data_IF_424686328686
#
_entry.id   IF_424686328686
#
_cell.length_a   1.000
_cell.length_b   1.000
_cell.length_c   1.000
_cell.angle_alpha   90.00
_cell.angle_beta   90.00
_cell.angle_gamma   90.00
#
_symmetry.space_group_name_H-M   'P 1'
#
loop_
_entity.id
_entity.type
_entity.pdbx_description
1 polymer ?
#
# COMPACT_ATOMS: atom_id res chain seq x y z
N UNK A 1 27.27 -4.22 -13.80
CA UNK A 1 26.52 -5.52 -13.35
C UNK A 1 25.96 -5.02 -11.76
N UNK A 2 26.87 -4.56 -11.25
CA UNK A 2 26.63 -3.57 -9.70
C UNK A 2 25.72 -2.56 -9.72
N UNK A 3 25.89 -1.93 -10.49
CA UNK A 3 24.78 -0.87 -10.85
C UNK A 3 23.29 -0.88 -10.56
N UNK A 4 22.60 -1.33 -11.81
CA UNK A 4 21.84 -2.58 -11.34
C UNK A 4 21.20 -3.01 -10.27
N UNK A 5 21.74 -3.81 -9.38
CA UNK A 5 21.26 -4.09 -8.45
C UNK A 5 21.13 -3.06 -7.09
N UNK A 6 22.40 -1.83 -6.95
CA UNK A 6 22.55 -1.40 -6.56
C UNK A 6 21.00 0.11 -6.45
N UNK A 7 20.53 -0.33 -7.79
CA UNK A 7 19.05 1.01 -8.16
C UNK A 7 18.02 0.36 -7.96
N UNK A 8 18.02 -1.15 -7.70
CA UNK A 8 17.09 -1.81 -7.55
C UNK A 8 16.51 -2.15 -6.28
N UNK A 9 17.64 -1.73 -5.51
CA UNK A 9 17.58 -2.46 -3.97
C UNK A 9 16.82 -1.29 -3.01
N UNK A 10 16.50 0.13 -3.59
CA UNK A 10 15.60 0.86 -2.62
C UNK A 10 13.93 0.61 -3.13
N UNK A 11 13.77 0.19 -4.33
CA UNK A 11 12.42 0.00 -4.25
C UNK A 11 11.94 -1.20 -3.95
N UNK A 12 13.14 -2.55 -3.54
CA UNK A 12 12.64 -3.56 -2.81
C UNK A 12 12.38 -2.80 -1.32
N UNK A 13 13.24 -1.92 -0.86
CA UNK A 13 13.61 -1.54 0.22
C UNK A 13 11.91 -1.43 1.25
N UNK A 14 11.07 -0.71 -0.12
CA UNK A 14 9.88 0.22 0.34
C UNK A 14 8.94 -0.52 0.17
N UNK A 15 8.65 -1.70 -0.84
CA UNK A 15 7.97 -2.85 -0.59
C UNK A 15 7.60 -4.04 0.56
N UNK A 16 8.79 -4.63 0.62
CA UNK A 16 8.41 -5.17 2.20
C UNK A 16 7.99 -4.53 2.92
N UNK A 17 8.14 -3.48 3.56
CA UNK A 17 7.02 -2.74 4.84
C UNK A 17 5.70 -3.18 4.62
N UNK A 18 5.23 -2.80 3.03
CA UNK A 18 3.99 -2.87 2.34
C UNK A 18 3.13 -4.27 2.38
N UNK A 19 4.19 -5.12 1.99
CA UNK A 19 3.73 -6.69 2.14
C UNK A 19 3.40 -6.97 3.65
N UNK A 20 4.32 -7.20 4.69
CA UNK A 20 4.28 -7.41 6.07
C UNK A 20 2.74 -7.12 6.31
N UNK A 21 2.44 -5.43 6.45
CA UNK A 21 1.43 -5.12 6.72
C UNK A 21 -0.08 -5.83 6.04
N UNK A 22 -0.02 -6.08 4.85
CA UNK A 22 -1.13 -6.68 3.93
C UNK A 22 -0.90 -7.96 4.68
N UNK A 23 0.28 -8.95 4.60
CA UNK A 23 -0.07 -10.17 5.62
C UNK A 23 -0.28 -10.46 7.04
N UNK A 24 -0.07 -9.29 8.06
CA UNK A 24 -0.48 -8.92 8.98
C UNK A 24 -2.51 -8.64 9.12
N UNK A 25 -2.45 -7.74 7.79
CA UNK A 25 -4.29 -8.00 8.51
C UNK A 25 -4.84 -9.30 7.57
N UNK A 26 -4.39 -9.45 6.82
CA UNK A 26 -5.35 -11.27 6.38
C UNK A 26 -4.91 -12.14 7.74
N UNK A 27 -4.01 -11.90 8.80
CA UNK A 27 -3.99 -12.83 9.62
C UNK A 27 -5.36 -12.33 10.89
N UNK A 28 -5.16 -11.13 10.80
CA UNK A 28 -6.34 -10.56 11.76
C UNK A 28 -7.91 -10.48 11.09
N UNK A 29 -7.96 -10.95 10.03
CA UNK A 29 -9.17 -10.98 9.40
C UNK A 29 -9.77 -12.21 9.35
N UNK A 30 -9.40 -13.47 9.91
CA UNK A 30 -10.15 -14.49 10.61
C UNK A 30 -11.53 -14.46 11.33
N UNK A 31 -11.35 -13.41 11.84
CA UNK A 31 -12.54 -13.32 12.80
C UNK A 31 -13.77 -12.18 11.68
N UNK A 32 -13.99 -12.21 10.15
CA UNK A 32 -14.68 -11.65 9.68
C UNK A 32 -15.13 -10.24 9.78
N UNK A 33 -14.68 -9.13 10.65
CA UNK A 33 -15.11 -8.33 10.78
C UNK A 33 -15.11 -7.21 10.00
N UNK A 34 -16.23 -6.55 10.01
CA UNK A 34 -16.11 -5.59 8.98
C UNK A 34 -15.02 -4.19 8.96
N UNK A 35 -14.39 -4.14 9.89
CA UNK A 35 -13.21 -2.99 10.11
C UNK A 35 -12.09 -3.56 9.74
N UNK A 36 -11.86 -5.30 9.79
CA UNK A 36 -10.59 -5.61 9.36
C UNK A 36 -10.85 -5.51 7.70
N UNK A 37 -12.13 -5.70 7.21
CA UNK A 37 -12.22 -5.90 5.40
C UNK A 37 -11.69 -4.73 5.04
N UNK A 38 -12.07 -3.53 6.12
CA UNK A 38 -11.76 -1.86 5.56
C UNK A 38 -10.15 -1.69 5.72
N UNK A 39 -9.61 -2.07 6.80
CA UNK A 39 -8.04 -2.41 6.66
C UNK A 39 -7.31 -2.94 5.17
N UNK A 40 -8.33 -4.31 4.96
CA UNK A 40 -7.28 -4.42 4.30
C UNK A 40 -7.72 -4.24 2.98
N UNK A 41 -8.45 -3.24 2.62
CA UNK A 41 -8.52 -2.97 1.52
C UNK A 41 -7.37 -2.20 1.05
N UNK A 42 -7.63 -0.80 2.53
CA UNK A 42 -6.69 0.06 2.41
C UNK A 42 -5.29 -0.26 2.26
N UNK A 43 -4.83 -1.47 3.60
CA UNK A 43 -3.75 -1.87 3.17
C UNK A 43 -3.44 -2.49 1.70
N UNK A 44 -4.22 -2.88 1.00
CA UNK A 44 -4.21 -3.51 -0.62
C UNK A 44 -3.78 -2.27 -1.66
N UNK A 45 -4.69 -1.20 -1.34
CA UNK A 45 -4.75 -0.10 -2.11
C UNK A 45 -3.29 1.01 -1.97
N UNK A 46 -2.43 0.53 -0.63
CA UNK A 46 -1.30 1.02 0.06
C UNK A 46 0.13 0.66 -0.91
N UNK A 47 -0.37 -0.99 -1.06
CA UNK A 47 0.70 -2.09 -1.47
C UNK A 47 0.32 -1.67 -3.00
N UNK A 48 -0.64 -1.64 -3.84
CA UNK A 48 -0.67 -1.17 -4.89
C UNK A 48 0.02 0.08 -5.31
N UNK A 49 -0.06 1.10 -4.90
CA UNK A 49 0.41 2.28 -5.24
C UNK A 49 1.78 2.29 -4.74
N UNK A 50 2.36 1.41 -3.80
CA UNK A 50 3.72 1.40 -3.85
C UNK A 50 4.41 0.64 -5.02
N UNK A 51 3.49 -0.56 -5.27
CA UNK A 51 3.98 -1.28 -6.37
C UNK A 51 4.38 -0.45 -7.86
N UNK A 52 3.10 0.13 -8.23
CA UNK A 52 3.20 1.44 -8.99
C UNK A 52 4.33 2.53 -9.16
N UNK A 53 5.07 3.34 -7.67
CA UNK A 53 5.82 4.27 -7.96
C UNK A 53 7.35 3.57 -7.83
N UNK A 54 7.15 2.40 -7.06
CA UNK A 54 8.34 1.82 -6.69
C UNK A 54 8.68 0.46 -7.79
N UNK A 55 8.01 0.08 -8.75
CA UNK A 55 8.28 -1.06 -9.51
C UNK A 55 7.68 -0.89 -11.27
N UNK A 56 6.65 0.01 -11.05
CA UNK A 56 6.25 -0.10 -13.12
C UNK A 56 6.62 1.35 -13.00
N UNK A 57 6.69 2.31 -12.40
CA UNK A 57 7.62 3.28 -13.11
C UNK A 57 8.82 3.22 -13.12
N UNK A 58 9.89 2.93 -12.69
CA UNK A 58 11.19 2.12 -13.05
C UNK A 58 11.57 1.46 -14.41
N UNK A 59 10.19 0.45 -14.41
CA UNK A 59 10.25 -0.60 -15.40
C UNK A 59 10.16 0.43 -16.70
N UNK A 60 8.57 0.96 -16.56
CA UNK A 60 8.41 1.81 -17.58
C UNK A 60 9.66 2.94 -18.69
N UNK A 61 10.23 3.67 -17.47
CA UNK A 61 11.54 4.35 -17.72
C UNK A 61 12.55 3.33 -18.76
N UNK A 62 12.50 2.09 -18.15
CA UNK A 62 13.91 1.25 -18.94
C UNK A 62 13.71 0.91 -20.21
N UNK A 63 12.24 0.72 -20.33
CA UNK A 63 11.58 -0.01 -21.45
C UNK A 63 11.04 1.40 -22.79
N UNK A 64 10.36 2.57 -22.35
CA UNK A 64 10.31 3.82 -23.06
C UNK A 64 11.20 4.74 -23.31
N UNK A 65 11.72 4.80 -22.72
CA UNK A 65 13.08 6.27 -22.71
C UNK A 65 12.61 7.44 -23.16
N UNK A 66 11.27 7.88 -22.39
CA UNK A 66 10.78 8.78 -22.90
C UNK A 66 10.61 9.71 -20.76
N UNK A 67 10.03 10.74 -21.28
CA UNK A 67 10.39 11.81 -19.84
C UNK A 67 8.79 11.45 -19.21
N UNK A 68 8.55 10.74 -18.57
CA UNK A 68 6.79 9.99 -18.98
C UNK A 68 6.40 10.74 -17.44
N UNK A 69 7.23 11.49 -16.34
CA UNK A 69 7.10 12.39 -15.67
C UNK A 69 6.16 13.61 -15.82
N UNK A 70 6.77 14.51 -16.89
CA UNK A 70 5.75 15.40 -17.46
C UNK A 70 4.70 15.36 -18.24
N UNK A 71 4.22 14.39 -19.22
CA UNK A 71 3.75 13.78 -20.09
C UNK A 71 2.60 13.37 -19.23
N UNK A 72 2.62 12.35 -18.23
CA UNK A 72 1.35 11.27 -17.43
C UNK A 72 1.19 12.04 -16.01
N UNK A 73 1.35 13.35 -16.04
CA UNK A 73 1.26 14.14 -14.45
C UNK A 73 -0.21 13.75 -14.06
N UNK A 74 -1.16 13.49 -15.14
CA UNK A 74 -2.74 13.34 -14.68
C UNK A 74 -3.02 11.96 -14.17
N UNK A 75 -2.28 10.99 -14.48
CA UNK A 75 -2.27 9.62 -13.71
C UNK A 75 -1.69 9.49 -12.75
N UNK A 76 -0.06 10.24 -12.83
CA UNK A 76 0.08 10.32 -11.25
C UNK A 76 -0.65 10.98 -10.08
N UNK A 77 -1.29 12.06 -10.67
CA UNK A 77 -2.21 12.92 -9.62
C UNK A 77 -3.34 11.74 -9.05
N UNK A 78 -3.82 11.08 -10.44
CA UNK A 78 -5.16 9.95 -10.06
C UNK A 78 -4.50 9.19 -9.14
N UNK A 79 -3.76 8.67 -9.05
CA UNK A 79 -2.61 7.27 -7.83
C UNK A 79 -2.78 7.83 -7.10
N UNK A 80 -2.20 9.44 -6.45
CA UNK A 80 -1.84 9.27 -5.56
C UNK A 80 -3.24 9.62 -4.60
N UNK A 81 -4.23 10.08 -5.43
CA UNK A 81 -5.39 10.77 -4.87
C UNK A 81 -5.81 9.16 -4.41
N UNK A 82 -5.91 8.43 -5.36
CA UNK A 82 -6.43 6.89 -4.90
C UNK A 82 -5.89 6.19 -3.69
N UNK A 83 -4.07 6.57 -3.52
CA UNK A 83 -3.27 6.27 -2.64
C UNK A 83 -4.07 7.38 -1.25
N UNK A 84 -4.20 8.27 -1.32
CA UNK A 84 -4.78 9.24 -0.22
C UNK A 84 -6.10 8.72 0.82
N UNK A 85 -6.95 7.75 -0.19
CA UNK A 85 -8.42 7.52 -0.07
C UNK A 85 -8.29 5.92 0.78
N UNK A 86 -6.96 5.33 0.20
CA UNK A 86 -6.69 3.94 0.29
C UNK A 86 -5.71 4.07 1.89
N UNK A 87 -4.92 5.30 2.25
CA UNK A 87 -4.56 5.37 3.71
C UNK A 87 -5.93 5.78 4.39
N UNK A 88 -6.80 6.77 4.19
CA UNK A 88 -7.53 6.95 4.83
C UNK A 88 -8.57 5.72 5.31
N UNK A 89 -8.67 4.58 4.34
CA UNK A 89 -9.47 3.86 4.83
C UNK A 89 -8.90 2.57 5.71
N UNK A 90 -7.21 2.92 5.30
CA UNK A 90 -6.89 2.02 6.77
C UNK A 90 -7.10 2.60 8.21
N UNK A 91 -6.24 3.22 8.20
CA UNK A 91 -6.63 4.60 9.43
C UNK A 91 -7.78 4.12 10.14
N UNK A 92 -8.79 4.76 9.46
CA UNK A 92 -10.39 4.52 10.04
C UNK A 92 -10.56 3.20 10.33
N UNK A 93 -10.15 2.21 9.13
CA UNK A 93 -10.59 0.61 9.54
C UNK A 93 -9.50 0.46 10.58
N UNK A 94 -8.48 0.91 10.77
CA UNK A 94 -7.36 0.35 11.90
C UNK A 94 -7.91 0.80 13.55
N UNK A 95 -8.49 2.00 13.51
CA UNK A 95 -9.49 2.45 14.68
C UNK A 95 -10.42 1.78 15.05
N UNK A 96 -10.78 1.64 14.25
CA UNK A 96 -12.39 0.84 14.21
C UNK A 96 -12.11 -0.82 14.77
N UNK A 97 -11.02 -1.09 14.47
CA UNK A 97 -10.52 -2.56 14.50
C UNK A 97 -9.84 -2.99 16.58
N UNK A 98 -9.28 -1.45 17.03
CA UNK A 98 -8.74 -1.04 18.03
C UNK A 98 -9.87 -1.28 19.31
N UNK A 99 -10.82 -0.31 18.74
CA UNK A 99 -12.16 -0.36 19.19
C UNK A 99 -12.71 -1.14 19.91
N UNK A 100 -12.79 -2.11 18.51
CA UNK A 100 -13.76 -3.75 18.54
C UNK A 100 -12.58 -4.27 20.04
N UNK A 101 -11.25 -4.63 19.52
CA UNK A 101 -10.46 -5.30 20.48
C UNK A 101 -10.96 -4.78 22.40
N UNK A 102 -10.74 -3.64 22.12
CA UNK A 102 -10.85 -3.09 23.24
C UNK A 102 -12.18 -2.92 24.28
N UNK A 103 -13.48 -3.34 23.74
CA UNK A 103 -14.94 -2.92 23.87
C UNK A 103 -14.71 -4.86 24.37
N UNK A 104 -14.28 -5.75 23.21
CA UNK A 104 -14.34 -7.03 23.85
C UNK A 104 -13.34 -7.38 24.63
N UNK A 105 -12.52 -6.69 25.23
CA UNK A 105 -11.70 -6.93 26.22
C UNK A 105 -12.12 -6.45 27.95
N UNK A 106 -13.34 -5.49 27.52
CA UNK A 106 -13.64 -4.82 28.58
C UNK A 106 -14.88 -5.55 28.77
N UNK A 107 -15.53 -6.33 28.26
CA UNK A 107 -17.20 -7.31 28.44
C UNK A 107 -16.59 -8.61 29.04
N UNK A 108 -15.37 -9.20 29.42
CA UNK A 108 -14.62 -10.50 29.44
C UNK A 108 -13.96 -10.50 30.89
#
# INVERSE_FOLDING_TARGET
>A
MDDTLLSILPSLLFIIPQIIIVVACIINLKKKSASGILVLIGAGIGLLTTLFYNLAIPILFQVFDTNIYSDNTIIFSLITGISFIGSMLFAIGLLLLIQEKVKLQQSL
#
